data_IF_182537687525
#
_entry.id   IF_182537687525
#
_cell.length_a   1.000
_cell.length_b   1.000
_cell.length_c   1.000
_cell.angle_alpha   90.00
_cell.angle_beta   90.00
_cell.angle_gamma   90.00
#
_symmetry.space_group_name_H-M   'P 1'
#
loop_
_entity.id
_entity.type
_entity.pdbx_description
1 polymer ?
#
# COMPACT_ATOMS: atom_id res chain seq x y z
N UNK A 1 -21.33 -11.85 18.92
CA UNK A 1 -20.84 -10.18 18.09
C UNK A 1 -19.94 -10.06 17.41
N UNK A 2 -20.02 -9.44 16.10
CA UNK A 2 -18.83 -9.27 15.08
C UNK A 2 -18.11 -8.37 15.88
N UNK A 3 -16.80 -8.68 16.27
CA UNK A 3 -15.60 -7.67 16.46
C UNK A 3 -15.94 -6.34 15.27
N UNK A 4 -16.04 -4.95 15.45
CA UNK A 4 -15.97 -4.15 15.24
C UNK A 4 -13.65 -3.99 14.83
N UNK A 5 -13.93 -3.96 13.21
CA UNK A 5 -12.37 -3.86 13.01
C UNK A 5 -12.12 -2.34 13.24
N UNK A 6 -11.76 -2.13 13.99
CA UNK A 6 -11.23 -0.41 14.18
C UNK A 6 -9.49 -0.60 14.14
N UNK A 7 -8.80 0.43 12.87
CA UNK A 7 -8.07 0.87 12.93
C UNK A 7 -7.75 2.19 13.35
N UNK A 8 -6.80 2.24 14.29
CA UNK A 8 -5.84 3.38 14.81
C UNK A 8 -4.93 4.22 14.02
N UNK A 9 -4.79 4.68 13.32
CA UNK A 9 -3.88 5.23 12.56
C UNK A 9 -3.83 6.67 11.80
N UNK A 10 -2.94 7.33 10.55
CA UNK A 10 -3.11 8.02 9.91
C UNK A 10 -3.34 8.20 8.77
N UNK A 11 -4.64 9.03 8.27
CA UNK A 11 -4.49 9.05 7.03
C UNK A 11 -3.96 10.27 6.62
N UNK A 12 -3.34 10.17 5.71
CA UNK A 12 -2.37 11.19 4.81
C UNK A 12 -2.23 11.39 3.35
N UNK A 13 -2.38 11.85 2.80
CA UNK A 13 -2.15 12.59 1.19
C UNK A 13 -0.63 12.16 0.73
N UNK A 14 -0.35 11.31 -0.21
CA UNK A 14 1.03 10.89 -1.03
C UNK A 14 1.02 12.00 -2.35
N UNK A 15 0.21 12.67 -2.91
CA UNK A 15 0.12 12.68 -4.00
C UNK A 15 -0.74 14.21 -3.97
N UNK A 16 -0.85 14.90 -5.13
CA UNK A 16 -1.54 16.30 -5.65
C UNK A 16 -2.88 15.69 -6.12
N UNK A 17 -3.28 14.54 -6.79
CA UNK A 17 -4.65 14.13 -6.73
C UNK A 17 -5.67 14.02 -5.73
N UNK A 18 -6.99 13.86 -5.50
CA UNK A 18 -7.82 13.56 -4.50
C UNK A 18 -7.85 12.16 -4.15
N UNK A 19 -7.45 11.34 -4.81
CA UNK A 19 -7.50 9.73 -4.45
C UNK A 19 -6.28 9.41 -3.71
N UNK A 20 -5.54 10.18 -4.07
CA UNK A 20 -4.36 9.96 -3.87
C UNK A 20 -3.77 9.61 -2.04
N UNK A 21 -4.56 9.22 -1.44
CA UNK A 21 -4.42 9.00 0.10
C UNK A 21 -4.11 7.81 0.74
N UNK A 22 -3.35 7.85 1.99
CA UNK A 22 -3.36 6.34 2.51
C UNK A 22 -3.37 6.35 3.88
N UNK A 23 -3.72 5.08 4.16
CA UNK A 23 -3.97 4.86 5.75
C UNK A 23 -2.87 4.25 6.01
N UNK A 24 -2.18 4.78 7.00
CA UNK A 24 -1.20 4.09 7.74
C UNK A 24 -1.80 3.50 9.30
N UNK A 25 -1.30 2.72 9.87
CA UNK A 25 -1.13 2.37 10.74
C UNK A 25 0.54 1.73 11.68
N UNK A 26 0.56 1.88 12.67
CA UNK A 26 1.84 2.06 13.58
C UNK A 26 2.92 3.43 12.53
N UNK A 27 3.97 3.89 13.37
CA UNK A 27 4.74 4.89 13.04
C UNK A 27 6.21 4.47 13.24
N UNK A 28 6.46 3.73 12.44
CA UNK A 28 7.93 3.33 12.20
C UNK A 28 8.73 3.49 10.92
N UNK A 29 9.77 3.55 10.79
CA UNK A 29 10.81 3.76 9.66
C UNK A 29 10.38 2.60 8.80
N UNK A 30 10.34 1.41 9.20
CA UNK A 30 9.92 0.47 8.12
C UNK A 30 8.78 -0.01 8.11
N UNK A 31 8.08 0.22 6.53
CA UNK A 31 6.87 0.12 6.01
C UNK A 31 6.45 -1.36 5.20
N UNK A 32 5.48 -1.78 5.14
CA UNK A 32 4.73 -2.80 4.74
C UNK A 32 3.50 -2.03 3.81
N UNK A 33 3.32 -1.74 2.25
CA UNK A 33 2.38 -1.54 1.94
C UNK A 33 1.68 -2.57 1.31
N UNK A 34 0.33 -2.68 2.05
CA UNK A 34 -0.93 -3.66 1.63
C UNK A 34 -1.49 -3.21 0.09
N UNK A 35 -1.64 -4.01 -1.14
CA UNK A 35 -1.75 -3.54 -2.04
C UNK A 35 -3.45 -4.80 -2.35
N UNK A 36 -4.68 -3.94 -2.21
CA UNK A 36 -5.20 -5.12 -2.78
C UNK A 36 -5.89 -5.43 -4.69
N UNK A 37 -7.14 -6.24 -4.57
CA UNK A 37 -7.36 -5.92 -5.31
C UNK A 37 -8.27 -4.83 -6.33
N UNK A 38 -8.04 -5.00 -7.69
CA UNK A 38 -8.26 -3.60 -8.54
C UNK A 38 -10.22 -3.16 -7.57
N UNK A 39 -11.00 -3.62 -7.12
CA UNK A 39 -12.32 -3.23 -6.60
C UNK A 39 -12.19 -3.37 -4.90
N UNK A 40 -10.55 -3.08 -4.97
CA UNK A 40 -10.25 -3.07 -3.13
C UNK A 40 -9.88 -1.81 -2.72
N UNK A 41 -10.32 -1.10 -1.53
CA UNK A 41 -10.18 -0.22 -0.75
C UNK A 41 -9.27 0.01 0.66
N UNK A 42 -9.87 0.79 1.50
CA UNK A 42 -9.02 0.26 2.56
C UNK A 42 -9.74 -1.01 3.46
N UNK A 43 -8.92 -1.52 4.65
CA UNK A 43 -9.96 -2.64 5.31
C UNK A 43 -10.03 -3.42 4.23
N UNK A 44 -9.86 -3.81 3.16
CA UNK A 44 -10.47 -5.03 2.41
C UNK A 44 -10.37 -6.50 2.37
N UNK A 45 -9.54 -6.65 3.12
CA UNK A 45 -9.35 -8.49 3.78
C UNK A 45 -9.84 -7.93 5.21
N UNK A 46 -10.35 -9.31 6.21
CA UNK A 46 -10.97 -9.32 7.31
C UNK A 46 -9.48 -9.61 7.83
N UNK A 47 -7.94 -9.99 7.35
CA UNK A 47 -6.86 -10.47 8.12
C UNK A 47 -6.14 -9.28 8.54
N UNK A 48 -6.43 -8.10 7.33
CA UNK A 48 -5.62 -7.06 7.76
C UNK A 48 -5.17 -6.26 9.35
N UNK A 49 -6.52 -6.79 10.27
CA UNK A 49 -6.31 -6.70 11.62
C UNK A 49 -5.63 -7.46 12.31
N UNK A 50 -5.55 -8.71 12.18
CA UNK A 50 -4.11 -9.23 12.83
C UNK A 50 -2.74 -9.39 11.98
N UNK A 51 -2.84 -8.81 10.80
CA UNK A 51 -1.58 -8.15 10.04
C UNK A 51 -0.88 -7.25 10.87
N UNK A 52 -2.14 -6.04 11.15
CA UNK A 52 -1.46 -4.62 11.96
C UNK A 52 -0.98 -4.66 12.90
N UNK A 53 -1.56 -5.65 13.73
CA UNK A 53 -0.96 -6.25 15.22
C UNK A 53 -0.04 -6.54 15.12
N UNK A 54 0.42 -7.76 14.41
CA UNK A 54 1.75 -8.37 14.16
C UNK A 54 2.88 -7.41 13.71
N UNK A 55 2.12 -6.81 12.74
CA UNK A 55 3.72 -5.45 12.22
C UNK A 55 3.94 -4.49 13.03
N UNK A 56 2.51 -4.10 14.13
CA UNK A 56 3.20 -3.07 15.50
C UNK A 56 3.84 -3.90 16.06
N UNK A 57 3.33 -5.17 16.90
CA UNK A 57 4.28 -5.88 17.45
C UNK A 57 6.18 -6.08 17.10
N UNK A 58 6.18 -5.79 15.45
CA UNK A 58 7.80 -6.53 15.17
C UNK A 58 8.34 -4.71 14.55
N UNK A 59 7.50 -3.56 15.08
CA UNK A 59 8.09 -2.23 14.93
C UNK A 59 7.99 -2.16 13.48
N UNK A 60 7.18 -2.14 12.59
CA UNK A 60 6.99 -2.30 11.13
C UNK A 60 5.41 -1.66 11.14
N UNK A 61 5.23 -1.10 10.17
CA UNK A 61 3.81 0.11 9.76
C UNK A 61 3.39 -0.17 8.82
N UNK A 62 1.92 -0.39 8.54
CA UNK A 62 1.04 -0.84 7.21
C UNK A 62 0.75 -0.28 6.58
N UNK A 63 0.97 0.31 5.43
CA UNK A 63 0.09 1.44 5.08
C UNK A 63 -0.98 0.70 3.51
N UNK A 64 -1.55 1.07 3.42
CA UNK A 64 -2.87 0.98 2.82
C UNK A 64 -3.41 1.86 1.62
N UNK A 65 -2.91 2.23 1.43
CA UNK A 65 -2.81 3.17 -0.25
C UNK A 65 -4.33 2.90 -0.72
N UNK A 66 -4.93 4.70 -1.31
CA UNK A 66 -6.04 4.33 -2.79
C UNK A 66 -5.31 4.58 -3.76
N UNK A 67 -5.56 3.89 -4.76
CA UNK A 67 -5.02 3.90 -6.79
C UNK A 67 -6.03 4.22 -7.20
N UNK A 68 -5.91 4.59 -8.27
CA UNK A 68 -6.80 5.60 -8.81
C UNK A 68 -7.57 4.06 -9.61
N UNK A 69 -6.80 3.12 -9.34
CA UNK A 69 -8.15 1.42 -9.66
C UNK A 69 -8.45 1.19 -8.64
N UNK A 70 -8.32 1.93 -7.31
CA UNK A 70 -9.20 1.39 -5.97
C UNK A 70 -11.09 2.03 -6.12
N UNK A 71 -11.43 0.98 -5.99
CA UNK A 71 -13.07 1.68 -6.07
C UNK A 71 -13.99 1.29 -7.24
N UNK A 72 -13.04 1.58 -8.41
CA UNK A 72 -13.04 1.66 -9.53
C UNK A 72 -13.20 0.67 -11.25
N UNK A 73 -12.79 -0.38 -10.31
CA UNK A 73 -12.47 -1.75 -11.04
C UNK A 73 -11.91 -2.38 -12.59
N UNK A 74 -12.00 -2.77 -13.25
CA UNK A 74 -11.22 -3.28 -14.24
C UNK A 74 -12.02 -2.36 -15.07
N UNK A 75 -10.85 -2.03 -16.17
CA UNK A 75 -10.82 -0.74 -17.78
C UNK A 75 -11.08 0.41 -17.30
N UNK A 76 -11.06 1.04 -16.49
CA UNK A 76 -10.89 2.52 -16.05
C UNK A 76 -9.69 3.08 -15.44
N UNK A 77 -8.89 2.13 -14.86
CA UNK A 77 -7.23 2.97 -14.63
C UNK A 77 -6.35 1.81 -15.32
N UNK A 78 -4.92 2.09 -15.85
CA UNK A 78 -4.21 0.89 -16.28
C UNK A 78 -3.26 0.85 -15.01
N UNK A 79 -2.60 -1.04 -14.86
CA UNK A 79 -1.70 -1.11 -14.33
C UNK A 79 -0.21 0.16 -14.17
N UNK A 80 -0.35 0.47 -15.15
CA UNK A 80 1.02 1.61 -15.54
C UNK A 80 0.71 2.71 -14.78
N UNK A 81 -0.78 3.34 -14.40
CA UNK A 81 -1.24 4.13 -13.43
C UNK A 81 -0.91 4.22 -12.14
N UNK A 82 -1.32 2.79 -11.78
CA UNK A 82 -1.31 2.58 -10.27
C UNK A 82 0.48 1.91 -10.08
N UNK A 83 0.80 1.52 -11.13
CA UNK A 83 2.49 1.38 -11.08
C UNK A 83 3.06 2.94 -10.57
N UNK A 84 2.61 4.13 -11.07
CA UNK A 84 3.42 5.27 -11.30
C UNK A 84 2.99 5.84 -9.48
N UNK A 85 1.84 5.70 -9.52
CA UNK A 85 1.06 6.28 -7.89
C UNK A 85 1.65 5.43 -6.96
N UNK A 86 2.32 4.09 -7.18
CA UNK A 86 2.75 3.54 -5.91
C UNK A 86 4.02 3.90 -6.03
N UNK A 87 4.68 4.31 -7.53
CA UNK A 87 6.03 5.01 -7.15
C UNK A 87 6.10 6.35 -6.46
N UNK A 88 4.76 7.08 -6.20
CA UNK A 88 4.91 8.57 -6.12
C UNK A 88 4.86 8.18 -3.98
N UNK A 89 4.24 7.20 -4.04
CA UNK A 89 4.07 6.82 -2.34
C UNK A 89 5.20 6.43 -2.05
N UNK A 90 5.66 5.78 -2.61
CA UNK A 90 7.05 4.87 -2.10
C UNK A 90 8.27 5.88 -1.72
N UNK A 91 8.28 6.95 -3.08
CA UNK A 91 8.92 8.23 -2.63
C UNK A 91 8.68 9.36 -1.78
N UNK A 92 6.98 9.69 -1.53
CA UNK A 92 6.94 9.88 -0.28
C UNK A 92 7.37 9.65 0.74
N UNK A 93 6.76 7.99 1.24
CA UNK A 93 7.52 7.40 2.50
C UNK A 93 8.88 6.92 2.69
N UNK A 94 9.38 7.36 1.80
CA UNK A 94 11.17 7.19 1.65
C UNK A 94 11.65 9.16 1.71
N UNK A 95 11.57 9.70 1.11
CA UNK A 95 11.80 11.29 1.42
C UNK A 95 11.23 12.20 2.09
N UNK A 96 10.16 11.73 2.44
CA UNK A 96 9.13 13.04 4.15
C UNK A 96 8.92 12.11 4.95
N UNK A 97 8.92 10.69 5.12
CA UNK A 97 8.36 9.64 6.43
C UNK A 97 10.06 9.12 6.64
N UNK A 98 10.93 9.55 5.96
CA UNK A 98 11.96 8.89 6.49
C UNK A 98 12.22 7.37 6.40
N UNK A 99 11.29 6.86 5.49
CA UNK A 99 11.11 5.21 5.83
C UNK A 99 12.66 4.84 5.09
N UNK A 100 13.10 3.54 5.80
CA UNK A 100 14.58 2.80 5.42
C UNK A 100 14.42 1.96 4.30
N UNK A 101 12.90 1.76 4.14
CA UNK A 101 12.46 1.09 2.88
C UNK A 101 11.48 0.21 3.02
N UNK A 102 10.55 -0.09 1.95
CA UNK A 102 9.33 -0.58 1.96
C UNK A 102 9.38 -2.13 1.44
N UNK A 103 8.58 -3.17 1.93
CA UNK A 103 8.23 -4.62 1.45
C UNK A 103 6.48 -4.34 0.97
N UNK A 104 6.42 -4.54 -0.47
CA UNK A 104 4.91 -4.62 -1.30
C UNK A 104 3.81 -5.65 -0.98
N UNK A 105 3.50 -5.93 -0.39
CA UNK A 105 2.23 -6.88 0.21
C UNK A 105 0.88 -7.14 -0.90
N UNK A 106 0.94 -7.89 -2.08
CA UNK A 106 0.22 -8.12 -3.01
C UNK A 106 -1.06 -8.82 -2.27
N UNK A 107 -2.65 -8.32 -2.75
CA UNK A 107 -3.77 -9.34 -2.55
C UNK A 107 -4.24 -9.60 -3.94
N UNK A 108 -4.74 -11.05 -4.39
CA UNK A 108 -5.17 -10.98 -5.12
C UNK A 108 -5.09 -10.21 -6.60
N UNK A 109 -5.75 -9.65 -7.43
CA UNK A 109 -5.43 -8.73 -8.45
C UNK A 109 -4.25 -7.72 -8.12
N UNK A 110 -3.93 -7.62 -7.18
CA UNK A 110 -2.61 -6.20 -6.17
C UNK A 110 -1.40 -7.18 -6.71
N UNK A 111 -1.61 -8.33 -6.44
CA UNK A 111 -0.33 -9.23 -7.21
C UNK A 111 0.49 -8.69 -8.29
N UNK A 112 -1.03 -8.38 -9.28
CA UNK A 112 -0.41 -8.20 -10.72
C UNK A 112 0.56 -6.59 -11.02
N UNK A 113 -0.36 -5.60 -9.88
CA UNK A 113 0.13 -4.51 -10.08
C UNK A 113 1.60 -4.53 -9.47
N UNK A 114 1.78 -5.15 -8.27
CA UNK A 114 3.45 -5.74 -7.86
C UNK A 114 4.62 -6.09 -9.20
N UNK A 115 3.43 -6.94 -9.63
CA UNK A 115 4.64 -7.58 -10.64
C UNK A 115 4.93 -6.27 -11.87
N UNK A 116 3.93 -5.45 -12.00
CA UNK A 116 4.31 -4.97 -13.20
C UNK A 116 4.96 -4.20 -12.53
N UNK A 117 4.81 -3.05 -11.29
CA UNK A 117 5.60 -2.44 -10.80
C UNK A 117 6.88 -2.52 -11.15
N UNK A 118 7.34 -4.19 -10.02
CA UNK A 118 8.46 -4.04 -10.60
C UNK A 118 9.39 -4.47 -11.78
N UNK A 119 8.34 -4.79 -12.62
CA UNK A 119 8.84 -4.89 -13.97
C UNK A 119 9.44 -3.46 -14.77
N UNK A 120 8.46 -2.44 -14.22
CA UNK A 120 8.46 -1.40 -14.87
C UNK A 120 9.29 -0.06 -14.45
N UNK A 121 10.97 -0.84 -14.08
CA UNK A 121 12.14 -0.09 -13.41
C UNK A 121 11.80 1.33 -13.13
N UNK A 122 10.95 1.39 -12.30
CA UNK A 122 10.58 3.12 -11.87
C UNK A 122 11.54 3.52 -10.97
N UNK A 123 11.87 4.81 -10.53
CA UNK A 123 12.76 5.62 -10.37
C UNK A 123 12.95 4.60 -8.49
N UNK A 124 11.94 4.47 -7.53
CA UNK A 124 11.75 4.07 -6.55
C UNK A 124 11.87 2.72 -6.15
N UNK A 125 11.71 1.61 -7.37
CA UNK A 125 11.68 0.42 -7.28
C UNK A 125 13.24 -0.43 -6.17
N UNK A 126 14.18 0.79 -6.23
CA UNK A 126 15.24 0.25 -5.59
C UNK A 126 14.95 0.21 -3.57
N UNK A 127 13.83 0.98 -3.76
CA UNK A 127 13.65 1.14 -2.35
C UNK A 127 12.73 0.02 -2.02
N UNK A 128 12.43 -1.00 -2.91
CA UNK A 128 11.62 -2.12 -2.16
C UNK A 128 12.27 -3.25 -1.96
N UNK A 129 12.54 -3.54 -0.82
CA UNK A 129 13.44 -4.90 -0.35
C UNK A 129 12.68 -6.01 -0.42
N UNK A 130 11.32 -5.98 -0.65
CA UNK A 130 11.42 -7.72 -0.80
C UNK A 130 9.58 -7.40 -1.27
N UNK A 131 9.22 -8.87 -2.34
CA UNK A 131 7.47 -8.70 -2.49
C UNK A 131 6.82 -9.91 -1.76
N UNK A 132 5.98 -9.65 -1.34
CA UNK A 132 5.26 -11.01 -1.01
C UNK A 132 3.72 -10.89 -1.55
N UNK A 133 3.20 -12.18 -2.42
CA UNK A 133 2.16 -11.88 -3.39
C UNK A 133 1.58 -13.29 -3.08
N UNK A 134 0.22 -12.93 -2.31
CA UNK A 134 -0.95 -13.65 -1.81
C UNK A 134 -1.74 -13.83 -2.57
#
# INVERSE_FOLDING_TARGET
>A
MPRTSQFNGLLFKYGPKSVQAAFRTGDFKQQVIFIGGLTDGLLATEYLESLSVALENEKWSLVQPLLSSSYSGYGTSSLKQDALELDQLISHLINKEESEGVVLLGHSTGCQGIVHYMQSNTACSKAVRATILQ
#
